data_IF_732252705771
#
_entry.id   IF_732252705771
#
_cell.length_a   1.000
_cell.length_b   1.000
_cell.length_c   1.000
_cell.angle_alpha   90.00
_cell.angle_beta   90.00
_cell.angle_gamma   90.00
#
_symmetry.space_group_name_H-M   'P 1'
#
loop_
_entity.id
_entity.type
_entity.pdbx_description
1 polymer ?
#
# COMPACT_ATOMS: atom_id res chain seq x y z
N UNK A 1 5.57 48.09 6.64
CA UNK A 1 6.81 47.03 6.45
C UNK A 1 6.20 45.86 7.47
N UNK A 2 5.63 44.95 7.02
CA UNK A 2 5.53 43.85 8.00
C UNK A 2 6.79 43.01 8.46
N UNK A 3 7.30 42.93 9.53
CA UNK A 3 8.56 41.67 9.66
C UNK A 3 8.84 40.57 8.94
N UNK A 4 10.09 41.36 8.20
CA UNK A 4 10.46 40.37 7.33
C UNK A 4 10.68 39.19 8.03
N UNK A 5 10.69 37.65 7.63
CA UNK A 5 10.76 36.17 8.55
C UNK A 5 10.27 36.08 9.56
N UNK A 6 9.14 37.23 9.79
CA UNK A 6 8.32 36.86 11.41
C UNK A 6 7.13 36.73 10.24
N UNK A 7 6.42 38.07 9.70
CA UNK A 7 4.99 38.16 9.58
C UNK A 7 4.76 37.24 8.19
N UNK A 8 5.41 36.63 7.45
CA UNK A 8 5.49 35.41 6.34
C UNK A 8 5.35 34.12 6.49
N UNK A 9 5.81 34.19 8.17
CA UNK A 9 5.71 32.87 8.72
C UNK A 9 4.16 32.35 9.64
N UNK A 10 3.11 31.72 8.13
CA UNK A 10 2.27 31.52 9.57
C UNK A 10 1.80 30.29 10.22
N UNK A 11 2.14 30.01 11.44
CA UNK A 11 1.69 28.92 12.21
C UNK A 11 0.45 28.14 12.40
N UNK A 12 0.35 27.14 11.33
CA UNK A 12 -1.25 26.33 11.19
C UNK A 12 -1.11 25.11 12.57
N UNK A 13 -2.04 26.00 14.07
CA UNK A 13 -2.29 25.13 14.93
C UNK A 13 -2.99 23.72 14.64
N UNK A 14 -2.24 22.81 14.87
CA UNK A 14 -2.28 21.77 14.65
C UNK A 14 -3.08 21.15 16.28
N UNK A 15 -4.43 20.75 16.10
CA UNK A 15 -5.19 20.36 17.06
C UNK A 15 -5.34 18.93 16.78
N UNK A 16 -4.91 18.43 15.84
CA UNK A 16 -5.18 16.75 15.73
C UNK A 16 -4.76 16.10 15.04
N UNK A 17 -4.20 14.43 15.15
CA UNK A 17 -4.13 13.65 14.14
C UNK A 17 -5.30 12.53 13.86
N UNK A 18 -5.44 12.54 12.49
CA UNK A 18 -5.97 11.48 12.13
C UNK A 18 -5.26 10.28 11.51
N UNK A 19 -5.78 9.35 11.84
CA UNK A 19 -5.33 8.25 11.71
C UNK A 19 -5.46 7.24 10.68
N UNK A 20 -4.72 6.30 9.48
CA UNK A 20 -5.34 5.01 8.22
C UNK A 20 -5.25 3.95 9.28
N UNK A 21 -5.26 3.76 10.34
CA UNK A 21 -4.94 2.28 10.61
C UNK A 21 -4.96 2.23 12.55
N UNK A 22 -5.04 1.02 12.96
CA UNK A 22 -5.10 0.56 14.28
C UNK A 22 -3.84 -0.27 14.72
N UNK A 23 -3.72 -0.12 15.96
CA UNK A 23 -2.38 -1.26 16.83
C UNK A 23 -3.66 -2.49 16.81
N UNK A 24 -3.13 -3.67 16.00
CA UNK A 24 -4.03 -4.84 16.40
C UNK A 24 -3.06 -5.53 17.15
N UNK A 25 -3.79 -6.51 18.26
CA UNK A 25 -2.51 -7.45 19.16
C UNK A 25 -2.51 -8.67 18.46
N UNK A 26 -1.42 -8.96 17.87
CA UNK A 26 -1.29 -10.31 17.73
C UNK A 26 -1.45 -12.04 17.93
N UNK A 27 -1.47 -12.92 17.58
CA UNK A 27 -1.54 -14.38 18.57
C UNK A 27 -0.63 -14.38 19.67
N UNK A 28 0.49 -13.34 19.56
CA UNK A 28 1.66 -13.24 20.54
C UNK A 28 2.02 -12.28 21.35
N UNK A 29 0.75 -11.50 21.57
CA UNK A 29 0.64 -10.08 22.27
C UNK A 29 1.36 -9.11 21.66
N UNK A 30 1.88 -8.93 20.63
CA UNK A 30 2.54 -8.21 20.07
C UNK A 30 1.79 -7.02 19.70
N UNK A 31 2.24 -5.71 19.06
CA UNK A 31 1.21 -5.24 18.82
C UNK A 31 1.96 -4.68 17.07
N UNK A 32 0.96 -5.03 16.33
CA UNK A 32 1.10 -4.58 15.00
C UNK A 32 0.29 -3.51 13.93
N UNK A 33 0.88 -2.60 13.19
CA UNK A 33 -0.47 -1.48 12.80
C UNK A 33 -1.11 -2.50 11.81
N UNK A 34 -2.17 -2.31 12.09
CA UNK A 34 -3.16 -2.66 10.56
C UNK A 34 -3.73 -1.23 9.79
N UNK A 35 -4.01 -1.72 8.90
CA UNK A 35 -4.62 -0.24 7.89
C UNK A 35 -6.12 -0.44 7.97
N UNK A 36 -6.94 0.41 7.91
CA UNK A 36 -8.32 0.65 8.34
C UNK A 36 -9.21 1.29 7.32
N UNK A 37 -10.28 0.87 6.71
CA UNK A 37 -11.18 1.71 5.74
C UNK A 37 -11.72 2.93 6.17
N UNK A 38 -11.59 3.38 7.37
CA UNK A 38 -12.20 4.13 7.85
C UNK A 38 -11.07 5.33 8.53
N UNK A 39 -11.68 6.60 8.74
CA UNK A 39 -10.64 7.46 9.47
C UNK A 39 -10.70 7.74 10.98
N UNK A 40 -9.47 7.16 11.41
CA UNK A 40 -9.39 6.67 12.91
C UNK A 40 -9.06 7.88 13.40
N UNK A 41 -9.74 8.58 14.72
CA UNK A 41 -8.80 9.85 15.45
C UNK A 41 -9.37 9.52 17.32
N UNK A 42 -8.29 9.41 17.59
CA UNK A 42 -8.21 9.01 19.08
C UNK A 42 -7.39 10.17 20.09
N UNK A 43 -7.55 10.33 21.28
CA UNK A 43 -6.45 10.86 22.10
C UNK A 43 -5.44 10.78 22.23
N UNK A 44 -4.50 11.47 21.85
CA UNK A 44 -3.01 11.75 21.89
C UNK A 44 -2.31 13.06 22.03
N UNK A 45 -1.57 13.20 22.16
CA UNK A 45 -0.44 14.15 23.05
C UNK A 45 -0.68 15.36 21.81
N UNK A 46 -1.18 15.37 20.97
CA UNK A 46 -1.73 16.62 19.47
C UNK A 46 -3.28 17.26 20.05
N UNK A 47 -4.33 15.57 19.84
CA UNK A 47 -5.74 15.71 19.87
C UNK A 47 -6.61 15.68 21.09
N UNK A 48 -7.06 16.56 22.01
CA UNK A 48 -7.93 16.23 23.21
C UNK A 48 -9.06 15.65 22.83
N UNK A 49 -9.31 15.15 23.85
CA UNK A 49 -10.65 15.02 23.81
C UNK A 49 -11.96 15.20 23.42
N UNK A 50 -12.42 16.30 23.92
CA UNK A 50 -13.15 17.12 23.41
C UNK A 50 -13.47 17.26 21.69
N UNK A 51 -11.73 17.49 20.88
CA UNK A 51 -12.12 17.46 19.92
C UNK A 51 -12.67 16.09 19.19
N UNK A 52 -11.76 15.12 19.77
CA UNK A 52 -12.48 14.02 19.45
C UNK A 52 -13.83 13.43 19.49
N UNK A 53 -14.68 13.83 20.46
CA UNK A 53 -15.82 13.60 20.41
C UNK A 53 -16.64 14.53 19.96
N UNK A 54 -15.92 15.62 19.28
CA UNK A 54 -16.95 16.33 18.18
C UNK A 54 -16.26 16.13 16.69
N UNK A 55 -15.50 15.14 16.31
CA UNK A 55 -15.42 14.42 15.32
C UNK A 55 -16.01 13.37 15.40
N UNK A 56 -16.31 12.40 16.38
CA UNK A 56 -17.36 11.72 16.56
C UNK A 56 -18.57 11.49 16.45
N UNK A 57 -18.91 13.21 16.73
CA UNK A 57 -20.78 13.77 16.84
C UNK A 57 -20.79 14.25 15.61
N UNK A 58 -20.04 14.35 14.45
CA UNK A 58 -19.77 14.90 13.27
C UNK A 58 -20.04 13.62 12.30
N UNK A 59 -19.05 12.89 12.11
CA UNK A 59 -19.26 11.25 11.32
C UNK A 59 -19.16 10.15 11.75
N UNK A 60 -19.38 10.04 13.01
CA UNK A 60 -19.58 8.50 13.71
C UNK A 60 -18.59 8.22 14.13
N UNK A 61 -18.47 6.68 14.26
CA UNK A 61 -17.03 5.84 14.92
C UNK A 61 -16.54 5.23 13.57
N UNK A 62 -16.76 4.95 12.48
CA UNK A 62 -16.16 4.69 11.37
C UNK A 62 -16.34 5.63 9.91
N UNK A 63 -16.20 6.98 10.22
CA UNK A 63 -16.28 7.47 8.80
C UNK A 63 -14.96 7.13 7.58
N UNK A 64 -15.82 6.75 6.63
CA UNK A 64 -14.92 6.24 5.31
C UNK A 64 -14.87 8.08 4.32
N UNK A 65 -15.50 8.89 4.76
CA UNK A 65 -15.06 10.24 4.37
C UNK A 65 -15.27 11.49 5.00
N UNK A 66 -14.29 12.85 4.75
CA UNK A 66 -14.89 13.82 5.77
C UNK A 66 -14.56 15.07 4.63
N UNK A 67 -15.31 15.91 5.47
CA UNK A 67 -15.17 17.32 4.52
C UNK A 67 -14.31 18.49 5.07
N UNK A 68 -13.13 18.69 4.39
CA UNK A 68 -12.22 19.06 4.59
C UNK A 68 -12.11 21.12 4.14
N UNK A 69 -11.15 22.01 4.14
CA UNK A 69 -11.24 23.19 3.43
C UNK A 69 -9.33 22.71 3.83
N UNK A 70 -8.85 23.77 2.88
CA UNK A 70 -7.48 23.88 2.63
C UNK A 70 -6.85 24.86 3.50
N UNK A 71 -6.12 25.46 4.27
CA UNK A 71 -5.71 26.89 4.63
C UNK A 71 -5.00 27.89 4.02
N UNK A 72 -4.12 27.20 2.90
CA UNK A 72 -3.88 28.17 2.27
C UNK A 72 -4.02 27.83 0.58
N UNK A 73 -3.22 28.36 -0.37
CA UNK A 73 -3.43 27.65 -1.80
C UNK A 73 -1.70 27.01 -2.23
N UNK A 74 -1.08 27.06 -1.22
CA UNK A 74 0.78 26.33 -1.89
C UNK A 74 0.56 25.28 -0.92
N UNK A 75 0.24 23.86 -1.92
CA UNK A 75 0.37 22.65 -1.52
C UNK A 75 1.98 22.36 -0.85
N UNK A 76 3.11 22.98 -0.68
CA UNK A 76 4.17 22.89 -0.10
C UNK A 76 3.74 23.10 1.13
N UNK A 77 2.92 23.94 1.47
CA UNK A 77 2.89 23.96 2.81
C UNK A 77 1.79 23.11 3.53
N UNK A 78 0.85 22.44 3.04
CA UNK A 78 0.04 21.95 3.59
C UNK A 78 -0.43 20.64 3.14
N UNK A 79 0.88 19.82 2.09
CA UNK A 79 0.95 18.67 1.97
C UNK A 79 2.70 18.88 1.53
N UNK A 80 3.78 19.31 2.29
CA UNK A 80 4.86 18.61 2.33
C UNK A 80 5.18 17.27 2.27
N UNK A 81 5.75 17.05 1.24
CA UNK A 81 6.05 15.25 1.35
C UNK A 81 7.90 15.39 1.20
N UNK A 82 8.07 14.09 2.19
CA UNK A 82 9.57 14.54 2.26
C UNK A 82 10.16 12.68 2.38
N UNK A 83 11.54 12.23 2.36
CA UNK A 83 11.97 11.52 2.62
C UNK A 83 12.21 11.27 3.82
N UNK A 84 12.04 10.17 4.74
CA UNK A 84 11.95 10.12 6.68
C UNK A 84 12.89 8.73 6.87
N UNK A 85 13.57 9.14 7.88
CA UNK A 85 14.14 7.67 8.47
C UNK A 85 13.49 8.26 9.46
N UNK A 86 13.09 7.16 10.28
CA UNK A 86 12.96 7.59 11.65
C UNK A 86 13.18 6.22 12.50
N UNK A 87 14.37 6.16 13.88
CA UNK A 87 14.62 5.21 14.86
C UNK A 87 14.61 5.93 16.23
N UNK A 88 14.53 4.88 16.94
CA UNK A 88 14.35 4.92 18.52
C UNK A 88 13.58 5.85 18.59
N UNK A 89 11.91 6.50 17.99
CA UNK A 89 11.08 7.39 17.91
C UNK A 89 11.52 8.24 17.67
N UNK A 90 12.64 8.59 16.99
CA UNK A 90 12.85 10.23 16.61
C UNK A 90 13.31 10.33 15.03
N UNK A 91 13.41 11.44 14.44
CA UNK A 91 13.63 11.52 13.32
C UNK A 91 14.83 11.26 12.86
N UNK A 92 15.49 10.84 12.36
CA UNK A 92 17.11 10.58 12.56
C UNK A 92 17.70 10.95 10.64
N UNK A 93 16.87 10.99 9.71
CA UNK A 93 16.56 11.53 8.48
C UNK A 93 15.91 12.14 8.00
N UNK A 94 15.95 13.09 7.45
CA UNK A 94 14.60 13.92 6.70
C UNK A 94 15.42 14.89 5.44
N UNK A 95 14.92 14.06 3.91
CA UNK A 95 15.72 14.91 2.85
C UNK A 95 14.44 14.68 1.68
N UNK A 96 14.63 15.92 0.85
CA UNK A 96 14.17 16.18 -0.45
C UNK A 96 14.44 15.34 -1.88
N UNK A 97 15.53 14.42 -1.35
CA UNK A 97 16.18 13.36 -2.86
C UNK A 97 17.59 14.01 -3.19
N UNK A 98 17.50 15.44 -3.06
CA UNK A 98 18.95 15.89 -3.48
C UNK A 98 20.01 15.54 -2.22
N UNK A 99 19.40 16.44 -1.27
CA UNK A 99 20.30 16.79 0.35
C UNK A 99 18.93 16.70 1.21
N UNK A 100 19.97 15.84 2.27
CA UNK A 100 19.09 15.67 3.53
C UNK A 100 19.63 15.88 4.40
N UNK A 101 18.89 16.03 6.06
CA UNK A 101 19.47 16.51 7.25
C UNK A 101 19.65 15.09 8.11
N UNK A 102 20.46 14.73 8.53
CA UNK A 102 20.87 13.47 9.70
C UNK A 102 20.90 14.21 10.48
N UNK A 103 20.22 13.36 11.56
CA UNK A 103 19.92 13.85 12.90
C UNK A 103 21.29 12.29 13.15
N UNK A 104 22.49 12.35 14.32
CA UNK A 104 23.09 11.63 14.61
C UNK A 104 22.61 10.92 15.97
N UNK A 105 22.36 10.00 15.78
CA UNK A 105 21.53 9.02 17.01
C UNK A 105 22.19 9.11 18.52
N UNK A 106 23.35 9.85 18.56
CA UNK A 106 24.30 9.47 20.60
C UNK A 106 24.38 10.94 20.65
N UNK A 107 24.72 11.71 19.57
CA UNK A 107 25.09 13.04 20.01
C UNK A 107 23.93 14.07 19.89
N UNK A 108 23.13 13.55 18.73
CA UNK A 108 21.55 14.55 18.50
C UNK A 108 22.02 15.91 17.62
N UNK A 109 23.37 15.72 16.95
CA UNK A 109 24.25 16.92 16.04
C UNK A 109 23.30 16.50 14.96
N UNK A 110 22.84 17.55 14.15
CA UNK A 110 21.97 17.46 12.68
C UNK A 110 23.10 17.94 11.72
N UNK A 111 23.55 17.22 10.77
CA UNK A 111 24.32 17.59 9.94
C UNK A 111 23.59 17.80 8.27
N UNK A 112 24.02 18.36 7.25
CA UNK A 112 23.28 18.05 5.97
C UNK A 112 24.08 17.44 5.10
N UNK A 113 23.75 16.36 4.83
CA UNK A 113 24.56 15.65 3.73
C UNK A 113 23.85 15.87 2.14
N UNK A 114 24.28 14.97 1.26
CA UNK A 114 23.57 14.71 0.13
C UNK A 114 22.34 13.61 -0.29
N UNK A 115 21.47 13.68 -0.47
CA UNK A 115 20.63 12.78 -0.56
C UNK A 115 20.37 11.49 -1.81
N UNK A 116 20.75 10.22 -1.57
CA UNK A 116 20.84 9.74 -2.92
C UNK A 116 19.40 9.00 -3.44
N UNK A 117 18.21 8.98 -2.89
CA UNK A 117 16.85 8.76 -2.79
C UNK A 117 16.88 7.27 -2.88
N UNK A 118 16.97 6.86 -4.14
CA UNK A 118 16.49 5.19 -4.81
C UNK A 118 17.84 4.44 -4.43
N UNK A 119 19.30 5.46 -4.39
CA UNK A 119 20.13 4.95 -4.32
C UNK A 119 20.82 4.96 -2.84
N UNK A 120 20.06 5.14 -2.29
CA UNK A 120 20.32 5.27 -0.53
C UNK A 120 20.63 3.84 0.17
N UNK A 121 21.41 3.59 0.54
CA UNK A 121 21.22 2.19 1.01
C UNK A 121 20.51 1.88 2.16
N UNK A 122 19.59 3.10 2.84
CA UNK A 122 18.91 2.84 3.93
C UNK A 122 17.36 2.73 3.44
N UNK A 123 17.16 3.43 2.04
CA UNK A 123 16.46 3.51 1.14
C UNK A 123 15.78 2.10 0.97
N UNK A 124 17.11 1.49 0.40
CA UNK A 124 17.13 0.14 -0.13
C UNK A 124 16.28 -0.87 0.54
N UNK A 125 16.91 -0.63 1.86
CA UNK A 125 16.94 -1.28 3.37
C UNK A 125 15.14 -1.24 3.89
N UNK A 126 14.49 -0.41 3.45
CA UNK A 126 13.10 -0.22 3.40
C UNK A 126 13.30 0.95 4.80
N UNK A 127 13.87 1.57 5.49
CA UNK A 127 14.33 2.26 6.64
C UNK A 127 13.90 3.54 6.18
N UNK A 128 14.15 4.33 4.99
CA UNK A 128 13.45 5.71 4.63
C UNK A 128 12.53 5.15 3.77
N UNK A 129 11.57 6.22 3.71
CA UNK A 129 10.23 6.59 3.36
C UNK A 129 9.57 7.62 3.14
N UNK A 130 9.21 7.76 1.91
CA UNK A 130 8.65 9.00 1.42
C UNK A 130 7.27 8.85 2.21
N UNK A 131 7.09 10.12 2.80
CA UNK A 131 6.18 10.59 3.80
C UNK A 131 5.15 11.63 3.17
N UNK A 132 4.10 11.88 2.84
CA UNK A 132 3.23 13.32 3.07
C UNK A 132 2.50 13.33 4.26
N UNK A 133 2.50 15.15 4.80
CA UNK A 133 1.60 15.11 5.43
C UNK A 133 0.56 16.51 5.74
N UNK A 134 -0.44 15.42 4.84
CA UNK A 134 -1.26 16.50 4.93
C UNK A 134 -2.29 17.05 6.11
N UNK A 135 -2.66 18.68 5.89
CA UNK A 135 -2.69 19.63 6.59
C UNK A 135 -4.02 20.34 6.35
N UNK A 136 -5.47 20.10 7.35
CA UNK A 136 -5.99 20.54 6.62
C UNK A 136 -7.33 20.67 7.46
N UNK A 137 -8.03 21.64 7.36
CA UNK A 137 -9.49 22.04 8.88
C UNK A 137 -10.15 21.02 8.11
N UNK A 138 -11.36 20.69 9.30
CA UNK A 138 -12.06 19.77 9.25
C UNK A 138 -13.59 20.73 9.20
N UNK A 139 -14.57 20.64 8.46
CA UNK A 139 -15.77 21.45 8.44
C UNK A 139 -16.41 21.09 9.28
N UNK A 140 -16.83 21.96 10.83
CA UNK A 140 -17.63 21.90 11.41
C UNK A 140 -16.54 21.65 12.74
N UNK A 141 -15.11 22.14 12.40
CA UNK A 141 -14.16 21.48 13.89
C UNK A 141 -12.90 22.97 13.34
N UNK A 142 -13.53 24.43 13.46
CA UNK A 142 -12.73 25.45 12.90
C UNK A 142 -11.07 25.72 14.42
N UNK A 143 -11.41 25.31 15.64
CA UNK A 143 -10.18 25.19 15.98
C UNK A 143 -8.84 24.71 15.70
N UNK A 144 -8.37 24.35 14.41
CA UNK A 144 -7.78 24.09 14.05
C UNK A 144 -7.71 22.61 13.17
N UNK A 145 -6.20 22.94 12.22
CA UNK A 145 -5.66 21.97 11.50
C UNK A 145 -5.18 20.34 12.33
N UNK A 146 -6.00 19.42 11.11
CA UNK A 146 -5.96 18.21 11.46
C UNK A 146 -4.60 17.87 10.48
N UNK A 147 -4.29 16.43 11.11
CA UNK A 147 -2.27 16.08 9.73
C UNK A 147 -2.67 14.53 9.67
N UNK A 148 -3.03 14.33 8.01
CA UNK A 148 -2.70 13.26 8.42
C UNK A 148 -1.56 12.46 7.64
N UNK A 149 -0.77 11.45 8.17
CA UNK A 149 0.22 11.14 7.16
C UNK A 149 0.16 9.91 6.67
N UNK A 150 1.03 9.95 5.19
CA UNK A 150 0.45 8.82 4.67
C UNK A 150 2.29 8.70 3.97
N UNK A 151 2.00 7.11 3.72
CA UNK A 151 3.23 6.66 3.28
C UNK A 151 3.45 5.99 2.31
N UNK A 152 2.07 5.88 1.28
CA UNK A 152 1.82 5.34 0.18
C UNK A 152 1.83 5.76 -0.68
N UNK A 153 3.14 5.82 -1.84
CA UNK A 153 3.09 6.36 -2.99
C UNK A 153 1.84 6.62 -3.94
N UNK A 154 1.26 5.89 -4.36
CA UNK A 154 -0.21 6.07 -4.80
C UNK A 154 -1.10 6.86 -3.71
N UNK A 155 -1.19 6.91 -3.03
CA UNK A 155 -2.01 7.97 -2.17
C UNK A 155 -1.43 9.23 -2.16
N UNK A 156 0.15 9.69 -2.07
CA UNK A 156 0.66 10.81 -2.40
C UNK A 156 0.45 11.32 -3.57
N UNK A 157 0.78 10.44 -4.71
CA UNK A 157 0.55 11.00 -6.21
C UNK A 157 -0.92 11.33 -6.93
N UNK A 158 -2.04 10.45 -6.07
CA UNK A 158 -3.68 10.51 -6.47
C UNK A 158 -4.44 12.29 -5.52
N UNK A 159 -3.66 12.11 -4.58
CA UNK A 159 -3.83 13.36 -3.93
C UNK A 159 -2.87 14.86 -4.29
N UNK A 160 -1.74 14.87 -5.27
CA UNK A 160 -0.80 16.01 -5.66
C UNK A 160 -2.13 15.91 -7.30
N UNK A 161 -2.01 14.93 -7.75
CA UNK A 161 -3.25 14.99 -8.97
C UNK A 161 -4.67 15.97 -8.63
N UNK A 162 -5.29 15.50 -7.32
CA UNK A 162 -6.17 16.02 -7.51
C UNK A 162 -6.27 17.72 -7.10
N UNK A 163 -5.15 17.96 -6.53
CA UNK A 163 -4.97 19.47 -5.93
C UNK A 163 -4.20 20.10 -7.32
N UNK A 164 -4.00 19.78 -7.85
CA UNK A 164 -3.82 20.48 -9.73
C UNK A 164 -4.83 20.08 -10.45
N UNK A 165 -5.33 19.00 -10.26
CA UNK A 165 -7.21 19.43 -11.11
C UNK A 165 -8.39 20.38 -10.38
N UNK A 166 -8.03 20.75 -9.14
CA UNK A 166 -9.17 21.28 -8.22
C UNK A 166 -8.39 22.94 -8.60
N UNK A 167 -7.47 22.98 -8.69
CA UNK A 167 -6.12 24.25 -8.79
C UNK A 167 -7.03 24.59 -10.44
N UNK A 168 -6.44 23.70 -10.95
CA UNK A 168 -6.54 24.35 -12.71
C UNK A 168 -8.53 24.54 -12.82
N UNK A 169 -9.17 24.16 -12.07
CA UNK A 169 -10.69 24.34 -11.90
C UNK A 169 -11.09 25.66 -11.58
N UNK A 170 -10.79 25.98 -10.44
CA UNK A 170 -10.85 26.95 -9.68
C UNK A 170 -9.52 28.11 -10.03
N UNK A 171 -9.73 28.69 -11.28
CA UNK A 171 -8.71 29.33 -11.70
C UNK A 171 -7.24 29.72 -10.55
N UNK A 172 -6.68 28.73 -10.18
CA UNK A 172 -5.31 28.80 -9.58
C UNK A 172 -5.39 28.26 -7.81
N UNK A 173 -6.72 28.62 -7.48
CA UNK A 173 -6.89 28.26 -6.29
C UNK A 173 -7.63 27.11 -5.30
N UNK A 174 -7.32 26.71 -4.10
CA UNK A 174 -7.98 25.50 -4.03
C UNK A 174 -8.15 25.73 -1.76
N UNK A 175 -7.25 26.87 -1.83
CA UNK A 175 -7.98 27.53 0.21
C UNK A 175 -8.95 27.73 0.13
N UNK A 176 -9.63 27.50 1.41
CA UNK A 176 -11.28 28.19 1.64
C UNK A 176 -12.41 26.93 0.69
N UNK A 177 -12.09 26.05 0.00
CA UNK A 177 -13.07 25.63 -0.97
C UNK A 177 -13.28 24.17 0.10
N UNK A 178 -14.63 24.46 -0.15
CA UNK A 178 -14.85 22.77 0.31
C UNK A 178 -15.21 21.97 -0.51
N UNK A 179 -14.11 20.57 -0.14
CA UNK A 179 -13.16 20.07 -0.29
C UNK A 179 -13.68 18.25 0.35
N UNK A 180 -13.86 16.97 0.02
CA UNK A 180 -14.08 15.74 0.24
C UNK A 180 -12.76 15.28 0.44
N UNK A 181 -12.75 14.45 1.76
CA UNK A 181 -11.21 13.47 1.86
C UNK A 181 -12.14 11.90 1.40
N UNK A 182 -11.70 11.13 0.95
CA UNK A 182 -12.47 9.59 1.09
C UNK A 182 -11.83 8.72 1.38
N UNK A 183 -12.00 7.77 1.83
CA UNK A 183 -10.75 6.50 1.74
C UNK A 183 -10.87 5.01 0.66
N UNK A 184 -10.65 5.02 -0.47
CA UNK A 184 -11.06 4.19 -1.39
C UNK A 184 -10.48 3.06 -1.73
N UNK A 185 -11.25 1.76 -1.10
CA UNK A 185 -10.19 0.66 -2.06
C UNK A 185 -10.15 0.45 -3.39
N UNK A 186 -8.04 0.50 -3.28
CA UNK A 186 -7.64 0.24 -4.57
C UNK A 186 -7.12 -1.11 -4.65
N UNK A 187 -7.04 -2.11 -5.82
CA UNK A 187 -6.71 -3.90 -5.39
C UNK A 187 -5.39 -3.10 -6.58
N UNK A 188 -4.26 -3.11 -5.65
CA UNK A 188 -3.17 -2.86 -5.69
C UNK A 188 -2.86 -4.60 -6.33
N UNK A 189 -1.89 -4.56 -7.70
CA UNK A 189 -1.18 -5.76 -7.99
C UNK A 189 0.58 -5.31 -7.36
N UNK A 190 0.55 -7.17 -5.70
CA UNK A 190 1.76 -6.99 -5.33
C UNK A 190 2.32 -8.23 -6.10
N UNK A 191 3.82 -7.81 -6.69
CA UNK A 191 4.26 -9.13 -7.24
C UNK A 191 3.47 -10.35 -8.58
N UNK A 192 2.76 -9.49 -9.12
CA UNK A 192 2.33 -10.01 -10.00
C UNK A 192 0.65 -11.17 -9.62
N UNK A 193 1.02 -11.66 -8.94
CA UNK A 193 -0.27 -12.58 -8.06
C UNK A 193 -1.14 -12.43 -7.11
N UNK A 194 -1.09 -11.21 -6.76
CA UNK A 194 -2.06 -11.03 -5.55
C UNK A 194 -2.56 -9.39 -5.17
N UNK A 195 -4.35 -9.57 -5.50
CA UNK A 195 -5.18 -8.31 -5.02
C UNK A 195 -5.20 -7.55 -4.11
N UNK A 196 -4.21 -7.14 -3.67
CA UNK A 196 -4.03 -6.90 -1.82
C UNK A 196 -5.20 -5.32 -2.28
N UNK A 197 -6.26 -5.43 -1.72
CA UNK A 197 -7.20 -3.79 -1.36
C UNK A 197 -6.24 -3.63 -0.48
N UNK A 198 -5.68 -2.31 -0.65
CA UNK A 198 -5.21 -1.14 -0.22
C UNK A 198 -6.62 0.05 -0.01
N UNK A 199 -6.26 0.85 1.00
CA UNK A 199 -7.14 1.83 1.24
C UNK A 199 -6.42 3.14 0.82
N UNK A 200 -6.42 3.95 -0.45
CA UNK A 200 -5.89 5.37 -0.84
C UNK A 200 -6.49 6.29 -0.24
N UNK A 201 -6.25 7.16 -0.30
CA UNK A 201 -6.74 8.50 0.34
C UNK A 201 -7.43 9.10 -1.00
N UNK A 202 -8.45 9.56 -1.60
CA UNK A 202 -8.83 10.12 -2.40
C UNK A 202 -9.79 11.67 -2.44
N UNK A 203 -8.92 12.67 -2.61
CA UNK A 203 -9.72 14.11 -2.74
C UNK A 203 -10.32 14.15 -3.13
N UNK A 204 -11.52 15.23 -3.67
CA UNK A 204 -12.48 15.48 -4.94
C UNK A 204 -13.35 16.74 -4.44
N UNK A 205 -14.19 17.35 -4.98
CA UNK A 205 -14.60 18.51 -5.33
C UNK A 205 -15.82 17.91 -5.56
N UNK A 206 -17.23 17.95 -4.26
CA UNK A 206 -18.08 17.36 -4.20
C UNK A 206 -19.10 17.69 -5.74
N UNK A 207 -19.14 19.36 -6.11
CA UNK A 207 -20.00 19.96 -7.11
C UNK A 207 -19.09 19.92 -8.41
N UNK A 208 -18.20 19.19 -8.41
CA UNK A 208 -16.97 19.80 -9.78
C UNK A 208 -18.08 18.56 -11.07
N UNK A 209 -17.88 19.42 -12.05
CA UNK A 209 -18.42 18.79 -13.21
C UNK A 209 -17.18 17.88 -13.72
N UNK A 210 -16.07 17.32 -12.76
CA UNK A 210 -15.25 16.01 -12.35
C UNK A 210 -15.40 15.32 -11.66
N UNK A 211 -16.42 14.93 -11.41
CA UNK A 211 -16.76 14.17 -9.98
C UNK A 211 -16.26 12.83 -10.70
N UNK A 212 -15.42 11.77 -9.86
CA UNK A 212 -14.88 10.80 -10.06
C UNK A 212 -16.04 9.63 -10.40
N UNK A 213 -16.44 8.72 -11.09
CA UNK A 213 -17.32 8.05 -11.38
C UNK A 213 -18.32 7.97 -10.02
N UNK A 214 -19.32 8.42 -9.47
CA UNK A 214 -20.09 7.23 -8.75
C UNK A 214 -19.83 6.23 -8.92
N UNK A 215 -19.48 5.19 -7.78
CA UNK A 215 -19.93 3.67 -7.73
C UNK A 215 -21.01 3.08 -9.32
N UNK A 216 -20.25 2.33 -9.68
CA UNK A 216 -20.93 1.96 -10.19
C UNK A 216 -21.13 2.46 -12.36
N UNK A 217 -19.75 2.47 -12.78
CA UNK A 217 -19.67 2.12 -14.44
C UNK A 217 -18.34 1.01 -14.06
N UNK A 218 -18.70 -0.38 -14.30
CA UNK A 218 -17.67 -1.31 -15.13
C UNK A 218 -17.34 -0.63 -16.24
N UNK A 219 -16.31 0.30 -16.35
CA UNK A 219 -15.15 0.33 -17.16
C UNK A 219 -14.36 -0.72 -17.27
N UNK A 220 -14.55 -1.67 -18.57
CA UNK A 220 -13.95 -3.00 -19.07
C UNK A 220 -12.83 -2.73 -18.63
N UNK A 221 -12.15 -3.51 -18.02
CA UNK A 221 -10.63 -3.33 -18.02
C UNK A 221 -9.93 -3.35 -19.47
N UNK A 222 -10.77 -3.58 -20.31
CA UNK A 222 -10.39 -3.54 -21.65
C UNK A 222 -10.38 -2.39 -22.36
N UNK A 223 -11.31 -1.47 -21.82
CA UNK A 223 -11.34 0.00 -22.48
C UNK A 223 -10.18 0.35 -22.03
N UNK A 224 -9.92 0.39 -20.55
CA UNK A 224 -8.66 1.48 -20.01
C UNK A 224 -7.36 0.72 -20.65
N UNK A 225 -7.36 -0.17 -20.90
CA UNK A 225 -6.02 -1.43 -21.53
C UNK A 225 -6.25 -1.03 -23.02
N UNK A 226 -7.04 -0.54 -23.69
CA UNK A 226 -7.31 -0.37 -24.85
C UNK A 226 -6.71 1.51 -25.10
N UNK A 227 -7.25 2.38 -24.15
CA UNK A 227 -6.88 3.59 -23.81
C UNK A 227 -5.66 4.02 -23.48
N UNK A 228 -5.14 2.92 -22.96
CA UNK A 228 -3.26 3.21 -22.41
C UNK A 228 -2.83 2.40 -23.53
N UNK A 229 -3.23 1.62 -24.32
CA UNK A 229 -2.20 1.40 -25.94
C UNK A 229 -2.14 2.13 -26.70
N UNK A 230 -3.68 2.81 -26.98
CA UNK A 230 -3.25 3.91 -28.07
C UNK A 230 -2.99 5.31 -27.72
N UNK A 231 -2.39 5.22 -26.80
CA UNK A 231 -1.66 6.45 -26.00
C UNK A 231 -0.26 6.43 -26.45
N UNK A 232 -0.04 4.91 -25.86
CA UNK A 232 1.69 4.37 -26.18
C UNK A 232 1.82 3.83 -27.60
N UNK A 233 0.75 3.55 -28.30
CA UNK A 233 1.33 3.33 -30.08
C UNK A 233 1.60 4.72 -30.66
N UNK A 234 1.38 6.20 -30.08
CA UNK A 234 1.48 7.36 -30.79
C UNK A 234 2.66 7.99 -30.50
N UNK A 235 3.19 7.74 -29.97
CA UNK A 235 4.45 8.31 -28.84
C UNK A 235 5.57 7.27 -28.95
N UNK A 236 6.79 7.56 -29.70
CA UNK A 236 8.16 6.52 -29.42
C UNK A 236 8.87 6.71 -28.09
N UNK A 237 8.35 5.95 -27.36
CA UNK A 237 9.16 5.90 -26.02
C UNK A 237 9.43 5.16 -25.90
N UNK A 238 11.13 5.08 -26.16
CA UNK A 238 11.90 3.68 -25.67
C UNK A 238 12.05 3.89 -24.10
N UNK A 239 11.48 2.75 -23.96
CA UNK A 239 11.50 2.28 -22.09
C UNK A 239 13.05 1.45 -21.87
N UNK A 240 12.81 2.15 -20.34
CA UNK A 240 14.19 2.01 -19.54
C UNK A 240 14.37 0.68 -19.20
N UNK A 241 15.46 0.12 -19.21
CA UNK A 241 15.42 -1.78 -19.15
C UNK A 241 14.96 -1.52 -17.35
N UNK A 242 14.23 -2.73 -17.21
CA UNK A 242 13.74 -3.72 -16.18
C UNK A 242 14.62 -4.15 -15.21
N UNK A 243 15.36 -3.44 -14.43
CA UNK A 243 15.94 -3.69 -13.12
C UNK A 243 14.94 -4.88 -12.24
N UNK A 244 16.06 -5.93 -12.22
CA UNK A 244 15.85 -7.18 -11.43
C UNK A 244 15.74 -6.64 -9.67
N UNK A 245 14.81 -7.12 -9.71
CA UNK A 245 14.14 -7.26 -7.47
C UNK A 245 14.33 -8.47 -7.02
N UNK A 246 15.74 -8.28 -5.94
CA UNK A 246 16.60 -8.96 -4.93
C UNK A 246 15.69 -9.82 -4.48
N UNK A 247 15.92 -11.24 -4.45
CA UNK A 247 15.57 -12.50 -3.57
C UNK A 247 15.46 -12.24 -2.13
N UNK A 248 14.33 -12.63 -1.19
CA UNK A 248 14.18 -12.40 0.38
C UNK A 248 15.81 -13.00 1.29
N UNK A 249 16.02 -12.90 2.02
CA UNK A 249 16.69 -13.54 2.78
C UNK A 249 16.47 -15.31 3.15
N UNK A 250 17.06 -15.98 3.37
CA UNK A 250 17.09 -17.08 3.66
C UNK A 250 17.18 -17.64 5.15
N UNK A 251 17.81 -16.00 6.13
CA UNK A 251 17.48 -16.84 7.35
C UNK A 251 16.20 -16.72 8.23
N UNK A 252 14.94 -16.42 7.89
CA UNK A 252 13.87 -16.42 8.13
C UNK A 252 13.14 -17.87 8.69
N UNK A 253 13.59 -18.95 8.73
CA UNK A 253 13.42 -20.14 8.35
C UNK A 253 13.85 -21.20 9.36
N UNK A 254 13.19 -22.21 9.99
CA UNK A 254 13.64 -23.39 11.15
C UNK A 254 14.57 -24.01 9.93
N UNK A 255 15.81 -24.59 10.95
CA UNK A 255 16.75 -25.85 10.37
C UNK A 255 15.93 -27.03 9.93
N UNK A 256 14.95 -27.30 10.07
CA UNK A 256 13.94 -28.32 9.18
C UNK A 256 13.62 -28.12 7.94
N UNK A 257 13.53 -26.91 7.32
CA UNK A 257 13.29 -26.74 5.83
C UNK A 257 14.78 -26.50 5.15
N UNK A 258 15.36 -26.45 5.66
CA UNK A 258 17.07 -26.64 4.68
C UNK A 258 17.25 -27.79 3.70
N UNK A 259 16.79 -28.97 4.30
CA UNK A 259 17.00 -30.36 3.49
C UNK A 259 15.74 -30.81 2.29
N UNK A 260 15.32 -29.88 1.25
CA UNK A 260 14.49 -30.42 0.97
C UNK A 260 14.42 -29.45 -0.30
N UNK A 261 14.50 -30.13 -1.86
CA UNK A 261 15.59 -29.81 -2.87
C UNK A 261 14.24 -29.40 -4.21
N UNK A 262 13.11 -29.28 -3.51
CA UNK A 262 12.15 -29.23 -4.50
C UNK A 262 11.92 -27.76 -4.67
N UNK A 263 11.34 -27.52 -6.02
CA UNK A 263 10.85 -25.73 -6.42
C UNK A 263 10.52 -25.14 -5.35
N UNK A 264 8.54 -25.42 -4.93
CA UNK A 264 8.88 -25.17 -3.99
C UNK A 264 8.61 -25.42 -2.40
N UNK A 265 9.53 -26.32 -1.96
CA UNK A 265 9.52 -26.55 -0.95
C UNK A 265 8.64 -27.63 -0.06
N UNK A 266 8.36 -27.72 0.94
CA UNK A 266 7.24 -29.35 1.67
C UNK A 266 5.53 -28.27 0.87
N UNK A 267 5.08 -29.25 0.21
CA UNK A 267 3.71 -28.97 -0.37
C UNK A 267 2.59 -29.74 0.88
N UNK A 268 1.70 -28.98 1.49
CA UNK A 268 0.66 -29.89 2.25
C UNK A 268 -0.45 -29.99 1.56
N UNK A 269 -1.36 -31.21 1.01
CA UNK A 269 -2.35 -31.32 0.39
C UNK A 269 -3.41 -31.16 0.86
N UNK A 270 -4.51 -29.82 -0.08
CA UNK A 270 -5.44 -29.28 1.17
C UNK A 270 -6.58 -29.92 0.54
N UNK A 271 -6.64 -29.91 -0.86
CA UNK A 271 -7.29 -30.91 -1.67
C UNK A 271 -7.46 -31.02 -3.03
N UNK A 272 -8.10 -32.63 -3.15
CA UNK A 272 -8.33 -33.17 -4.74
C UNK A 272 -9.31 -33.07 -5.47
N UNK A 273 -9.24 -32.82 -6.22
CA UNK A 273 -10.89 -33.29 -7.02
C UNK A 273 -10.43 -33.65 -8.18
N UNK A 274 -11.19 -34.93 -8.64
CA UNK A 274 -10.93 -35.70 -9.95
C UNK A 274 -11.95 -35.12 -10.83
N UNK A 275 -11.59 -34.79 -11.95
CA UNK A 275 -12.22 -34.70 -13.60
C UNK A 275 -11.65 -35.75 -14.54
N UNK A 276 -13.09 -36.39 -15.04
CA UNK A 276 -13.52 -36.96 -16.14
C UNK A 276 -13.65 -36.94 -17.46
N UNK A 277 -12.61 -36.77 -18.52
CA UNK A 277 -12.76 -36.60 -19.84
C UNK A 277 -14.12 -37.39 -20.30
N UNK A 278 -14.82 -36.69 -21.70
CA UNK A 278 -15.54 -37.70 -22.44
C UNK A 278 -15.06 -38.76 -23.60
N UNK A 279 -13.55 -38.55 -23.39
CA UNK A 279 -12.51 -39.24 -24.07
C UNK A 279 -11.97 -40.39 -23.43
N UNK A 280 -12.60 -40.89 -21.69
CA UNK A 280 -12.20 -41.62 -21.40
C UNK A 280 -11.20 -41.54 -20.45
N UNK A 281 -10.21 -40.72 -20.47
CA UNK A 281 -9.19 -39.99 -19.52
C UNK A 281 -9.60 -39.19 -18.16
N UNK A 282 -9.29 -39.99 -16.94
CA UNK A 282 -8.85 -39.43 -15.80
C UNK A 282 -8.34 -38.76 -15.34
N UNK A 283 -7.95 -37.68 -14.83
CA UNK A 283 -6.84 -36.44 -14.42
C UNK A 283 -7.48 -35.99 -12.84
N UNK A 284 -6.58 -35.93 -12.13
CA UNK A 284 -6.62 -35.62 -10.81
C UNK A 284 -6.06 -34.23 -10.52
N UNK A 285 -6.59 -33.16 -10.21
CA UNK A 285 -6.06 -31.91 -9.57
C UNK A 285 -6.00 -31.87 -8.17
N UNK A 286 -5.09 -31.26 -7.76
CA UNK A 286 -4.59 -31.09 -5.85
C UNK A 286 -4.62 -29.87 -5.49
N UNK A 287 -5.08 -29.19 -4.46
CA UNK A 287 -4.84 -28.01 -3.94
C UNK A 287 -3.48 -28.06 -3.31
N UNK A 288 -2.49 -27.56 -3.55
CA UNK A 288 -1.58 -27.99 -2.67
C UNK A 288 -0.99 -26.69 -1.47
N UNK A 289 0.10 -26.59 -0.27
CA UNK A 289 0.16 -25.40 0.02
C UNK A 289 1.27 -25.51 1.54
N UNK A 290 2.03 -24.37 0.60
CA UNK A 290 3.74 -24.54 1.18
C UNK A 290 3.32 -24.02 2.76
N UNK A 291 4.66 -23.90 3.38
CA UNK A 291 4.76 -23.56 4.75
C UNK A 291 4.75 -22.03 4.60
N UNK A 292 5.08 -21.50 3.75
CA UNK A 292 4.72 -19.82 3.88
C UNK A 292 3.46 -19.69 3.67
N UNK A 293 2.42 -20.90 3.23
CA UNK A 293 0.89 -20.35 3.29
C UNK A 293 0.49 -19.94 2.03
N UNK A 294 1.47 -20.28 0.78
CA UNK A 294 0.27 -20.17 -1.22
C UNK A 294 0.46 -21.24 -1.35
N UNK A 295 -1.07 -21.34 -1.92
CA UNK A 295 -1.98 -22.39 -3.02
C UNK A 295 -1.37 -22.65 -3.87
N UNK A 296 -0.80 -23.98 -4.80
CA UNK A 296 -0.46 -24.55 -5.87
C UNK A 296 -1.82 -25.57 -6.38
N UNK A 297 -2.15 -24.74 -7.69
CA UNK A 297 -2.87 -25.90 -8.44
C UNK A 297 -2.14 -26.83 -9.12
N UNK A 298 -2.43 -28.20 -8.78
CA UNK A 298 -1.37 -29.13 -9.33
C UNK A 298 -2.17 -30.41 -9.69
N UNK A 299 -1.50 -31.02 -11.37
CA UNK A 299 -2.18 -32.51 -11.27
C UNK A 299 -1.54 -33.28 -10.95
N UNK A 300 -1.88 -33.89 -9.81
CA UNK A 300 -1.89 -34.99 -9.32
C UNK A 300 -1.67 -36.56 -9.20
N UNK A 301 -1.29 -37.61 -9.40
CA UNK A 301 -1.05 -38.87 -9.43
C UNK A 301 -2.54 -39.36 -8.77
N UNK A 302 -3.26 -40.55 -9.43
CA UNK A 302 -4.39 -40.16 -8.34
C UNK A 302 -4.51 -41.05 -6.94
N UNK A 303 -3.52 -41.27 -6.26
CA UNK A 303 -2.78 -42.00 -5.25
C UNK A 303 -3.12 -40.17 -3.80
N UNK A 304 -3.01 -39.18 -5.00
CA UNK A 304 -3.10 -38.19 -3.99
C UNK A 304 -4.99 -38.21 -3.47
N UNK A 305 -5.71 -38.80 -3.63
CA UNK A 305 -7.43 -39.05 -3.36
C UNK A 305 -7.55 -38.92 -1.25
N UNK A 306 -5.86 -40.02 -1.21
CA UNK A 306 -5.99 -40.55 -0.31
C UNK A 306 -5.11 -39.66 1.25
N UNK A 307 -4.85 -38.90 0.55
CA UNK A 307 -3.30 -38.00 1.06
C UNK A 307 -3.53 -36.84 1.58
N UNK A 308 -5.05 -36.28 1.87
CA UNK A 308 -5.21 -35.49 2.18
C UNK A 308 -4.70 -34.79 3.57
N UNK A 309 -4.31 -33.25 3.84
CA UNK A 309 -3.41 -33.23 5.17
C UNK A 309 -2.42 -33.76 5.37
N UNK A 310 -1.67 -34.52 3.98
CA UNK A 310 -0.69 -35.07 4.16
C UNK A 310 0.46 -33.95 3.53
N UNK A 311 1.52 -33.59 4.00
CA UNK A 311 2.96 -32.85 3.70
C UNK A 311 3.94 -34.20 3.05
N UNK A 312 3.95 -33.47 1.15
CA UNK A 312 5.11 -34.05 0.65
C UNK A 312 6.10 -33.43 0.61
N UNK A 313 7.58 -33.77 0.25
CA UNK A 313 8.88 -33.42 -0.09
C UNK A 313 9.20 -34.06 -1.27
N UNK A 314 10.45 -33.41 -1.54
CA UNK A 314 11.09 -34.07 -2.73
C UNK A 314 10.62 -34.13 -3.75
N UNK A 315 9.82 -33.39 -4.52
CA UNK A 315 8.75 -33.85 -5.46
C UNK A 315 9.54 -32.97 -7.05
N UNK A 316 8.83 -33.88 -7.77
CA UNK A 316 9.54 -33.53 -9.72
C UNK A 316 8.17 -33.08 -10.16
N UNK A 317 8.45 -31.71 -10.93
CA UNK A 317 7.52 -30.52 -11.95
C UNK A 317 7.18 -31.35 -13.11
N UNK A 318 6.42 -31.66 -13.83
CA UNK A 318 6.56 -31.76 -15.65
C UNK A 318 5.07 -30.96 -15.91
N UNK A 319 6.27 -30.26 -16.68
CA UNK A 319 4.56 -29.22 -17.80
C UNK A 319 3.61 -30.02 -18.50
N UNK A 320 2.22 -29.92 -17.86
CA UNK A 320 1.30 -30.50 -18.46
C UNK A 320 0.21 -29.58 -19.23
N UNK A 321 -0.28 -29.63 -20.86
CA UNK A 321 -0.92 -28.72 -20.76
C UNK A 321 -2.53 -29.70 -20.83
N UNK A 322 -3.44 -28.94 -20.36
CA UNK A 322 -4.88 -29.14 -19.88
C UNK A 322 -5.94 -28.42 -20.69
N UNK A 323 -6.61 -28.57 -21.72
CA UNK A 323 -6.99 -27.38 -22.37
C UNK A 323 -6.26 -26.20 -22.41
N UNK A 324 -6.68 -25.02 -22.14
CA UNK A 324 -6.05 -23.68 -23.02
C UNK A 324 -5.32 -23.68 -21.49
N UNK A 325 -5.07 -24.05 -20.49
CA UNK A 325 -4.57 -23.59 -19.46
C UNK A 325 -2.81 -24.84 -19.08
N UNK A 326 -1.75 -24.40 -18.72
CA UNK A 326 -0.07 -24.79 -18.64
C UNK A 326 -0.36 -25.17 -16.97
N UNK A 327 -0.04 -26.39 -17.20
CA UNK A 327 -0.51 -26.71 -15.75
C UNK A 327 0.57 -27.66 -15.07
N UNK A 328 2.05 -27.19 -13.59
CA UNK A 328 2.66 -28.54 -13.61
C UNK A 328 1.78 -30.01 -12.81
N UNK A 329 2.74 -30.97 -13.07
CA UNK A 329 2.23 -32.11 -12.73
C UNK A 329 3.08 -32.63 -12.16
N UNK A 330 2.60 -33.34 -10.74
CA UNK A 330 3.87 -34.24 -10.15
C UNK A 330 4.03 -35.51 -10.51
N UNK A 331 5.36 -35.56 -10.47
CA UNK A 331 5.16 -37.15 -11.29
C UNK A 331 6.23 -37.92 -9.95
N UNK A 332 7.45 -37.63 -9.15
CA UNK A 332 7.57 -38.18 -8.24
C UNK A 332 7.34 -37.04 -7.18
N UNK A 333 7.27 -37.92 -5.96
CA UNK A 333 7.44 -37.51 -4.43
C UNK A 333 7.37 -38.08 -3.42
N UNK A 334 8.03 -37.17 -1.99
CA UNK A 334 7.93 -38.43 -0.82
C UNK A 334 7.13 -38.02 0.01
N UNK A 335 6.74 -38.81 0.88
CA UNK A 335 5.66 -38.49 2.08
C UNK A 335 6.72 -37.90 3.02
N UNK A 336 6.23 -36.83 3.75
CA UNK A 336 6.87 -36.24 5.03
C UNK A 336 5.52 -37.11 5.82
N UNK A 337 6.28 -37.98 6.97
CA UNK A 337 5.27 -38.73 7.50
C UNK A 337 5.75 -37.31 9.06
#
# INVERSE_FOLDING_TARGET
>A
MPIKGLTEKRSLARIGKIHLGIKQKGKGGSLYPAATDYFVVYEDGNTSPEIVAKFKALYGEKPKEIDIIFPVNDPEVFFPQWLKRYGNNRLLCKGDGETALETNPQTGEIKQIECKYRNCPYYQKGQCREVGNLLFYVQGIPEGVFQIDTSSINSIKKINTAIDIIKSANGGKIAGIPLKLALVPMKVLADGKYNKTVYILHLYQPNAVVNPPATEEERDIEDIINEAMDEVENEDFTFPPEEAIDEVPEDLFPEEVQNDSSKYGPLTVVAVKGFYSKNGGTFYVASLKDIKGNQYTMVVPEEFKELKDTTIKNYTLEETNLGNKLLEKITNYEIAM
#
